data_IF_163204437979
#
_entry.id   IF_163204437979
#
_cell.length_a   1.000
_cell.length_b   1.000
_cell.length_c   1.000
_cell.angle_alpha   90.00
_cell.angle_beta   90.00
_cell.angle_gamma   90.00
#
_symmetry.space_group_name_H-M   'P 1'
#
loop_
_entity.id
_entity.type
_entity.pdbx_description
1 polymer ?
#
# COMPACT_ATOMS: atom_id res chain seq x y z
N UNK A 1 27.99 -6.61 6.08
CA UNK A 1 26.38 -7.27 6.16
C UNK A 1 25.67 -7.65 4.32
N UNK A 2 25.76 -8.89 4.32
CA UNK A 2 25.48 -8.64 1.91
C UNK A 2 24.23 -9.71 3.06
N UNK A 3 22.92 -9.26 1.68
CA UNK A 3 21.53 -9.94 1.99
C UNK A 3 22.11 -11.56 1.50
N UNK A 4 21.18 -12.32 2.11
CA UNK A 4 21.53 -13.82 1.91
C UNK A 4 20.71 -14.35 0.50
N UNK A 5 20.01 -13.42 -0.41
CA UNK A 5 19.92 -14.12 -1.76
C UNK A 5 20.25 -12.99 -2.32
N UNK A 6 20.20 -13.36 -3.77
CA UNK A 6 20.71 -13.52 -4.70
C UNK A 6 19.90 -12.25 -5.57
N UNK A 7 18.56 -13.43 -5.47
CA UNK A 7 17.41 -12.22 -5.81
C UNK A 7 16.58 -12.19 -5.42
N UNK A 8 15.78 -10.82 -5.25
CA UNK A 8 14.83 -10.38 -4.54
C UNK A 8 14.07 -8.96 -4.99
N UNK A 9 13.08 -8.43 -4.41
CA UNK A 9 13.02 -6.90 -4.35
C UNK A 9 12.94 -6.35 -3.21
N UNK A 10 13.31 -4.67 -3.77
CA UNK A 10 13.09 -4.03 -2.60
C UNK A 10 12.32 -2.69 -3.48
N UNK A 11 11.64 -2.27 -1.91
CA UNK A 11 10.64 -0.96 -2.33
C UNK A 11 11.25 0.26 -2.14
N UNK A 12 11.59 1.30 -2.67
CA UNK A 12 12.31 2.75 -2.08
C UNK A 12 11.59 3.99 -2.13
N UNK A 13 11.18 4.61 -1.28
CA UNK A 13 11.38 6.40 -1.13
C UNK A 13 12.07 7.19 -1.37
N UNK A 14 11.62 7.79 -2.35
CA UNK A 14 12.57 9.20 -2.97
C UNK A 14 12.08 10.52 -2.57
N UNK A 15 12.27 11.03 -1.63
CA UNK A 15 12.05 12.18 -0.91
C UNK A 15 12.20 13.64 -1.30
N UNK A 16 11.68 14.24 -1.66
CA UNK A 16 11.31 15.54 -2.13
C UNK A 16 12.91 16.21 -2.13
N UNK A 17 13.79 16.05 -0.99
CA UNK A 17 14.79 16.34 -1.35
C UNK A 17 16.27 15.43 -1.82
N UNK A 18 15.55 14.63 -2.98
CA UNK A 18 16.25 13.54 -3.44
C UNK A 18 16.83 12.56 -2.53
N UNK A 19 16.67 12.11 -1.54
CA UNK A 19 17.25 11.04 -0.50
C UNK A 19 16.40 9.70 -1.07
N UNK A 20 17.11 9.06 -0.85
CA UNK A 20 16.47 7.81 -1.56
C UNK A 20 16.32 6.64 0.36
N UNK A 21 15.33 6.54 0.09
CA UNK A 21 15.05 5.29 1.84
C UNK A 21 14.43 3.99 1.12
N UNK A 22 15.10 2.76 1.70
CA UNK A 22 14.93 1.71 1.56
C UNK A 22 13.59 1.32 2.62
N UNK A 23 12.32 1.07 2.29
CA UNK A 23 11.07 0.89 3.03
C UNK A 23 11.11 -0.42 3.52
N UNK A 24 11.24 -1.71 2.47
CA UNK A 24 10.84 -3.30 2.51
C UNK A 24 11.96 -4.10 1.66
N UNK A 25 11.59 -5.26 2.04
CA UNK A 25 12.32 -6.15 0.86
C UNK A 25 11.51 -7.27 1.04
N UNK A 26 11.23 -7.59 -0.63
CA UNK A 26 10.17 -8.72 -0.86
C UNK A 26 11.16 -10.05 -1.19
N UNK A 27 10.64 -10.90 -1.09
CA UNK A 27 11.22 -12.08 -2.46
C UNK A 27 10.81 -12.01 -2.87
N UNK A 28 11.68 -13.00 -4.28
CA UNK A 28 11.81 -13.07 -5.86
C UNK A 28 10.83 -14.09 -6.17
N UNK A 29 9.28 -13.78 -6.49
CA UNK A 29 8.32 -14.64 -6.69
C UNK A 29 6.90 -14.11 -6.34
N UNK A 30 5.96 -15.10 -7.70
CA UNK A 30 4.91 -14.40 -7.63
C UNK A 30 4.00 -13.34 -6.68
N UNK A 31 3.87 -14.16 -5.37
CA UNK A 31 3.23 -13.41 -3.89
C UNK A 31 3.40 -11.89 -3.98
N UNK A 32 4.46 -11.78 -4.79
CA UNK A 32 5.29 -10.37 -5.06
C UNK A 32 4.65 -9.53 -6.03
N UNK A 33 3.81 -8.37 -5.86
CA UNK A 33 3.36 -7.52 -6.67
C UNK A 33 4.15 -6.90 -7.64
N UNK A 34 4.56 -7.75 -9.05
CA UNK A 34 5.16 -6.84 -10.11
C UNK A 34 4.88 -5.50 -10.49
N UNK A 35 3.60 -4.87 -9.93
CA UNK A 35 3.42 -3.82 -10.31
C UNK A 35 3.14 -2.98 -11.87
N UNK A 36 4.26 -2.69 -12.70
CA UNK A 36 4.45 -2.33 -14.16
C UNK A 36 4.41 -3.56 -14.73
N UNK A 37 5.05 -4.41 -14.41
CA UNK A 37 5.81 -5.90 -15.12
C UNK A 37 4.79 -6.79 -14.73
N UNK A 38 5.39 -8.20 -15.02
CA UNK A 38 4.54 -9.41 -14.97
C UNK A 38 5.74 -10.06 -14.61
N UNK A 39 5.21 -11.51 -14.23
CA UNK A 39 6.22 -12.31 -13.47
C UNK A 39 7.25 -12.82 -14.58
N UNK A 40 6.41 -13.51 -15.82
CA UNK A 40 7.31 -14.14 -16.87
C UNK A 40 8.10 -12.97 -17.41
N UNK A 41 7.81 -12.19 -17.51
CA UNK A 41 9.24 -11.18 -18.10
C UNK A 41 10.38 -11.06 -17.43
N UNK A 42 9.94 -10.48 -15.81
CA UNK A 42 10.91 -10.63 -14.60
C UNK A 42 12.27 -11.89 -14.58
N UNK A 43 11.19 -12.95 -14.93
CA UNK A 43 12.36 -13.84 -14.83
C UNK A 43 12.95 -14.39 -16.45
N UNK A 44 12.30 -13.57 -17.54
CA UNK A 44 13.49 -13.47 -18.72
C UNK A 44 14.96 -12.48 -18.42
N UNK A 45 15.22 -11.59 -17.80
CA UNK A 45 15.48 -10.22 -17.51
C UNK A 45 16.86 -10.93 -16.33
N UNK A 46 16.65 -12.23 -15.65
CA UNK A 46 17.37 -13.51 -15.35
C UNK A 46 17.91 -14.24 -16.06
N UNK A 47 17.95 -14.34 -17.35
CA UNK A 47 18.51 -15.43 -17.87
C UNK A 47 20.29 -14.98 -18.34
N UNK A 48 21.03 -16.05 -18.78
CA UNK A 48 22.52 -16.02 -19.27
C UNK A 48 23.01 -15.40 -19.83
N UNK A 49 21.56 -14.60 -20.65
CA UNK A 49 22.25 -13.10 -21.56
C UNK A 49 21.82 -12.03 -20.34
N UNK A 50 22.86 -11.29 -19.23
CA UNK A 50 22.51 -10.25 -18.35
C UNK A 50 22.10 -8.99 -19.47
N UNK A 51 21.23 -8.29 -19.46
CA UNK A 51 20.80 -7.28 -19.91
C UNK A 51 21.60 -6.14 -18.80
N UNK A 52 22.20 -5.42 -19.65
CA UNK A 52 23.26 -4.77 -18.84
C UNK A 52 22.61 -2.81 -18.54
N UNK A 53 21.56 -3.16 -19.46
CA UNK A 53 20.48 -1.89 -19.03
C UNK A 53 19.69 -2.32 -17.92
N UNK A 54 18.78 -1.32 -17.31
CA UNK A 54 18.07 -1.08 -16.19
C UNK A 54 16.63 -0.52 -17.42
N UNK A 55 15.43 -1.26 -16.86
CA UNK A 55 14.34 -1.00 -17.56
C UNK A 55 13.41 -0.67 -16.28
N UNK A 56 12.88 0.62 -16.38
CA UNK A 56 12.17 1.67 -15.53
C UNK A 56 10.70 2.18 -16.85
N UNK A 57 9.59 1.72 -15.73
CA UNK A 57 8.17 2.11 -16.48
C UNK A 57 7.62 3.12 -14.99
N UNK A 58 7.08 3.78 -15.45
CA UNK A 58 6.04 4.95 -15.35
C UNK A 58 5.22 4.90 -15.82
N UNK A 59 4.00 5.26 -14.38
CA UNK A 59 2.77 5.50 -14.75
C UNK A 59 2.39 7.14 -15.28
N UNK A 60 2.07 7.30 -16.74
CA UNK A 60 2.29 8.64 -16.97
C UNK A 60 1.18 9.46 -17.09
N UNK A 61 0.10 8.79 -16.90
CA UNK A 61 -1.26 9.58 -16.54
C UNK A 61 -2.07 9.02 -15.37
N UNK A 62 -2.17 10.19 -14.63
CA UNK A 62 -3.49 9.57 -13.39
C UNK A 62 -4.58 8.90 -13.74
N UNK A 63 -4.59 8.07 -14.34
CA UNK A 63 -5.62 6.90 -13.78
C UNK A 63 -5.95 6.52 -12.61
N UNK A 64 -7.69 6.17 -12.79
CA UNK A 64 -8.31 6.25 -11.21
C UNK A 64 -7.77 4.64 -10.64
N UNK A 65 -7.78 4.41 -9.38
CA UNK A 65 -7.12 3.35 -8.88
C UNK A 65 -8.16 1.98 -9.36
N UNK A 66 -7.63 0.77 -10.29
CA UNK A 66 -8.06 0.02 -10.80
C UNK A 66 -8.60 -0.79 -9.82
N UNK A 67 -9.45 -1.51 -9.79
CA UNK A 67 -10.41 -2.30 -8.99
C UNK A 67 -9.85 -4.05 -9.19
N UNK A 68 -8.53 -3.79 -8.18
CA UNK A 68 -8.01 -5.16 -8.12
C UNK A 68 -6.41 -4.69 -8.40
N UNK A 69 -5.60 -5.61 -7.61
CA UNK A 69 -5.26 -6.57 -6.81
C UNK A 69 -4.77 -6.41 -5.20
N UNK A 70 -4.81 -5.38 -4.26
CA UNK A 70 -4.02 -5.65 -3.32
C UNK A 70 -4.40 -4.48 -2.79
N UNK A 71 -5.70 -3.36 -2.80
CA UNK A 71 -6.05 -2.68 -1.71
C UNK A 71 -6.80 -3.90 -0.73
N UNK A 72 -5.99 -4.17 0.42
CA UNK A 72 -6.67 -5.16 1.49
C UNK A 72 -7.94 -4.11 1.97
N UNK A 73 -8.54 -3.59 1.54
CA UNK A 73 -9.93 -2.89 2.00
C UNK A 73 -10.57 -3.39 1.29
N UNK A 74 -11.92 -3.49 1.40
CA UNK A 74 -13.29 -4.02 0.87
C UNK A 74 -13.20 -3.18 -0.44
N UNK A 75 -13.97 -3.25 -1.67
CA UNK A 75 -14.00 -1.87 -2.34
C UNK A 75 -14.87 -1.37 -2.33
N UNK A 76 -16.19 -1.36 -1.28
CA UNK A 76 -16.96 -0.42 -0.66
C UNK A 76 -15.91 0.53 0.22
N UNK A 77 -14.72 0.35 0.37
CA UNK A 77 -13.76 1.42 1.18
C UNK A 77 -13.16 2.11 0.04
N UNK A 78 -13.26 2.08 -1.09
CA UNK A 78 -12.79 2.66 -2.44
C UNK A 78 -14.09 3.47 -3.09
N UNK A 79 -14.76 3.05 -2.75
CA UNK A 79 -16.37 3.46 -3.05
C UNK A 79 -17.05 4.95 -2.10
N UNK A 80 -16.48 4.92 -0.86
CA UNK A 80 -16.98 5.40 0.60
C UNK A 80 -16.43 6.95 0.30
N UNK A 81 -17.39 7.78 -0.21
CA UNK A 81 -17.97 8.84 -0.41
C UNK A 81 -19.33 9.55 0.12
N UNK A 82 -19.89 10.97 0.26
CA UNK A 82 -21.30 10.98 0.27
C UNK A 82 -22.22 10.31 -0.11
N UNK A 83 -23.22 9.75 0.68
CA UNK A 83 -24.28 8.82 0.68
C UNK A 83 -24.13 7.45 0.84
N UNK A 84 -22.51 6.88 1.01
CA UNK A 84 -22.07 5.59 1.10
C UNK A 84 -22.48 4.47 2.42
N UNK A 85 -22.84 3.38 2.33
CA UNK A 85 -23.19 2.57 3.56
C UNK A 85 -21.60 2.99 4.46
N UNK A 86 -20.59 3.13 4.34
CA UNK A 86 -19.43 3.59 4.95
C UNK A 86 -19.62 4.78 5.74
N UNK A 87 -20.37 6.30 5.32
CA UNK A 87 -20.35 7.30 5.82
C UNK A 87 -21.23 7.05 7.12
N UNK A 88 -22.63 6.15 6.87
CA UNK A 88 -22.85 6.07 8.05
C UNK A 88 -22.68 5.20 9.22
N UNK A 89 -21.95 4.23 8.60
CA UNK A 89 -20.60 3.66 9.61
C UNK A 89 -19.70 4.58 10.41
N UNK A 90 -19.19 5.28 10.04
CA UNK A 90 -18.37 6.33 10.37
C UNK A 90 -18.99 6.95 11.52
N UNK A 91 -19.89 7.88 10.68
CA UNK A 91 -21.08 8.71 12.08
C UNK A 91 -21.23 8.37 13.24
N UNK A 92 -21.77 6.81 12.95
CA UNK A 92 -22.50 6.51 14.21
C UNK A 92 -20.86 5.92 14.90
N UNK A 93 -19.90 5.38 14.19
CA UNK A 93 -18.68 5.23 14.88
C UNK A 93 -18.23 6.22 16.08
N UNK A 94 -18.08 7.45 15.12
CA UNK A 94 -17.83 9.25 16.02
C UNK A 94 -18.47 9.48 16.82
N UNK A 95 -20.20 9.02 17.09
CA UNK A 95 -21.44 9.59 17.75
C UNK A 95 -20.85 8.70 19.17
N UNK A 96 -20.93 7.48 18.76
CA UNK A 96 -20.80 6.40 19.48
C UNK A 96 -19.43 6.67 20.68
N UNK A 97 -18.25 6.90 20.05
CA UNK A 97 -16.77 7.80 20.65
C UNK A 97 -17.21 8.80 21.57
N UNK A 98 -18.07 9.92 21.10
CA UNK A 98 -18.08 11.22 21.64
C UNK A 98 -18.83 10.63 22.95
N UNK A 99 -19.80 10.04 22.89
CA UNK A 99 -20.70 9.67 24.40
C UNK A 99 -19.86 8.72 25.25
N UNK A 100 -19.22 7.96 24.91
CA UNK A 100 -18.35 7.21 25.68
C UNK A 100 -16.96 8.34 26.40
N UNK A 101 -16.44 9.49 25.23
CA UNK A 101 -15.24 10.27 26.07
C UNK A 101 -16.38 11.06 27.48
N UNK A 102 -17.85 11.38 26.89
CA UNK A 102 -18.66 12.71 27.57
C UNK A 102 -18.91 11.74 29.33
N UNK A 103 -19.12 10.72 28.80
CA UNK A 103 -19.68 9.52 29.96
C UNK A 103 -18.48 9.26 30.96
N UNK A 104 -16.94 9.23 30.19
CA UNK A 104 -15.75 8.75 31.41
C UNK A 104 -15.72 10.42 31.99
N UNK A 105 -15.76 11.40 31.23
CA UNK A 105 -15.67 12.83 32.15
C UNK A 105 -16.77 13.09 33.03
N UNK A 106 -18.12 12.90 32.49
CA UNK A 106 -18.55 13.22 34.05
C UNK A 106 -18.37 12.16 35.01
N UNK A 107 -17.96 10.74 34.90
CA UNK A 107 -17.96 9.49 35.69
C UNK A 107 -16.41 10.01 36.68
N UNK A 108 -15.77 10.74 36.88
CA UNK A 108 -14.60 11.02 37.16
C UNK A 108 -14.46 12.79 38.56
N UNK A 109 -15.89 13.26 37.64
CA UNK A 109 -16.53 14.36 38.83
C UNK A 109 -16.87 13.95 39.90
N UNK A 110 -17.35 12.81 40.02
CA UNK A 110 -18.19 12.25 41.06
C UNK A 110 -17.56 11.26 41.97
N UNK A 111 -16.81 11.58 42.44
CA UNK A 111 -15.21 11.37 43.15
C UNK A 111 -15.01 12.45 44.05
#
# INVERSE_FOLDING_TARGET
MKFESDDYTFDVYVTNDGRVKVLDFNPWAEFTLPLLFTWDELEGFNGEEKQEDVELRVVERRCGIRPGLKTAVPREFLEAGPGSGWEQVLTKAFEELQQQQQQQETSDDDH
#
